data_IF_046852984493
#
_entry.id   IF_046852984493
#
_cell.length_a   1.000
_cell.length_b   1.000
_cell.length_c   1.000
_cell.angle_alpha   90.00
_cell.angle_beta   90.00
_cell.angle_gamma   90.00
#
_symmetry.space_group_name_H-M   'P 1'
#
loop_
_entity.id
_entity.type
_entity.pdbx_description
1 polymer ?
#
# COMPACT_ATOMS: atom_id res chain seq x y z
N UNK A 1 13.82 -1.57 10.80
CA UNK A 1 12.99 -1.33 9.72
C UNK A 1 13.07 -2.00 8.90
N UNK A 2 11.78 -3.29 8.81
CA UNK A 2 12.24 -4.29 7.21
C UNK A 2 12.57 -2.84 6.33
N UNK A 3 14.00 -4.05 5.24
CA UNK A 3 13.59 -3.42 3.95
C UNK A 3 12.28 -3.11 3.23
N UNK A 4 12.11 -2.31 2.68
CA UNK A 4 10.91 -1.94 1.47
C UNK A 4 11.06 -1.81 0.69
N UNK A 5 11.14 -3.70 0.20
CA UNK A 5 11.69 -4.18 -1.14
C UNK A 5 10.35 -5.28 -1.02
N UNK A 6 10.11 -5.64 -2.61
CA UNK A 6 8.84 -6.40 -3.14
C UNK A 6 9.25 -7.74 -3.01
N UNK A 7 10.42 -7.65 -3.09
CA UNK A 7 11.06 -9.16 -3.03
C UNK A 7 11.98 -9.48 -1.48
N UNK A 8 11.78 -8.60 -0.95
CA UNK A 8 12.55 -9.29 0.54
C UNK A 8 11.74 -9.99 1.37
N UNK A 9 12.44 -11.34 1.90
CA UNK A 9 11.58 -11.67 2.91
C UNK A 9 11.06 -11.45 4.25
N UNK A 10 9.67 -11.47 4.08
CA UNK A 10 8.75 -10.76 5.40
C UNK A 10 9.36 -11.45 6.56
N UNK A 11 9.29 -11.08 7.89
CA UNK A 11 10.03 -11.56 8.74
C UNK A 11 9.30 -12.26 9.42
N UNK A 12 7.98 -12.37 9.07
CA UNK A 12 6.90 -13.22 9.93
C UNK A 12 6.29 -14.63 8.45
N UNK A 13 7.49 -14.49 7.54
CA UNK A 13 7.59 -15.62 6.30
C UNK A 13 7.88 -16.80 7.07
N UNK A 14 9.19 -16.81 7.50
CA UNK A 14 9.68 -18.34 8.27
C UNK A 14 8.67 -18.86 9.11
N UNK A 15 8.27 -19.87 8.66
CA UNK A 15 7.04 -21.04 9.03
C UNK A 15 5.77 -20.89 9.46
N UNK A 16 5.43 -19.90 8.54
CA UNK A 16 3.98 -19.09 8.34
C UNK A 16 3.03 -20.38 8.02
N UNK A 17 3.36 -20.93 7.09
CA UNK A 17 2.51 -22.63 6.62
C UNK A 17 2.51 -23.52 7.78
N UNK A 18 2.84 -23.50 8.87
CA UNK A 18 2.76 -24.32 10.21
C UNK A 18 2.08 -24.01 11.04
N UNK A 19 1.92 -22.37 11.02
CA UNK A 19 1.36 -21.27 11.94
C UNK A 19 -0.82 -22.01 12.01
N UNK A 20 -1.42 -21.57 12.94
CA UNK A 20 -2.93 -21.67 12.92
C UNK A 20 -3.27 -20.67 12.47
N UNK A 21 -4.48 -21.28 12.16
CA UNK A 21 -5.41 -19.94 11.16
C UNK A 21 -5.12 -18.70 11.91
N UNK A 22 -5.89 -18.54 13.36
CA UNK A 22 -6.36 -17.24 13.78
C UNK A 22 -4.94 -16.26 13.37
N UNK A 23 -3.72 -17.16 13.96
CA UNK A 23 -2.50 -16.39 14.09
C UNK A 23 -1.77 -16.00 12.42
N UNK A 24 -2.37 -16.18 11.25
CA UNK A 24 -2.33 -16.30 10.30
C UNK A 24 -2.88 -14.70 9.82
N UNK A 25 -4.16 -15.34 9.96
CA UNK A 25 -5.08 -14.04 10.02
C UNK A 25 -4.80 -12.76 10.36
N UNK A 26 -4.29 -12.90 12.06
CA UNK A 26 -3.40 -11.67 12.24
C UNK A 26 -2.54 -11.12 11.95
N UNK A 27 -1.89 -11.43 11.31
CA UNK A 27 -0.61 -11.34 10.40
C UNK A 27 -1.08 -10.34 9.55
N UNK A 28 -2.08 -11.26 8.66
CA UNK A 28 -2.78 -10.54 7.22
C UNK A 28 -3.40 -8.56 7.86
N UNK A 29 -4.09 -9.22 8.78
CA UNK A 29 -4.76 -7.97 9.14
C UNK A 29 -3.82 -6.87 9.81
N UNK A 30 -2.94 -6.87 10.37
CA UNK A 30 -1.89 -6.04 10.67
C UNK A 30 -0.75 -5.69 9.63
N UNK A 31 -0.46 -6.42 8.82
CA UNK A 31 0.27 -6.25 7.06
C UNK A 31 -0.59 -5.04 6.57
N UNK A 32 -1.90 -5.25 6.43
CA UNK A 32 -2.87 -4.10 5.94
C UNK A 32 -3.34 -2.98 6.75
N UNK A 33 -3.04 -3.26 7.90
CA UNK A 33 -2.81 -1.79 8.70
C UNK A 33 -1.35 -1.11 8.33
N UNK A 34 -0.35 -1.68 7.95
CA UNK A 34 0.84 -1.18 7.88
C UNK A 34 0.99 -0.47 6.70
N UNK A 35 0.04 -0.99 5.54
CA UNK A 35 0.06 -0.64 4.18
C UNK A 35 -1.04 0.34 4.33
N UNK A 36 -1.87 0.67 4.96
CA UNK A 36 -2.63 2.26 5.17
C UNK A 36 -1.87 2.69 5.88
N UNK A 37 -0.94 2.97 6.69
CA UNK A 37 0.13 4.31 7.05
C UNK A 37 0.48 4.45 6.35
N UNK A 38 1.50 3.15 5.22
CA UNK A 38 2.19 4.08 4.08
C UNK A 38 1.90 5.05 3.36
N UNK A 39 0.14 5.69 3.39
CA UNK A 39 -0.03 6.31 2.56
C UNK A 39 -0.27 7.37 2.94
N UNK A 40 -0.08 7.54 4.61
CA UNK A 40 0.24 8.90 5.12
C UNK A 40 1.81 9.61 4.37
N UNK A 41 2.64 9.50 4.32
CA UNK A 41 3.71 10.00 3.52
C UNK A 41 3.79 10.42 2.59
N UNK A 42 2.89 9.66 1.73
CA UNK A 42 2.41 10.30 0.07
C UNK A 42 0.91 11.32 0.39
N UNK A 43 0.64 11.48 1.17
CA UNK A 43 -0.41 12.39 1.15
C UNK A 43 -0.60 13.87 0.32
N UNK A 44 0.18 14.53 0.43
CA UNK A 44 0.80 15.83 -0.02
C UNK A 44 1.01 15.34 -1.57
N UNK A 45 1.90 14.62 -2.01
CA UNK A 45 1.44 14.35 -3.54
C UNK A 45 0.80 13.74 -4.04
N UNK A 46 0.03 12.65 -3.38
CA UNK A 46 -1.30 12.81 -3.61
C UNK A 46 -2.31 13.76 -3.98
N UNK A 47 -2.50 14.82 -2.99
CA UNK A 47 -2.96 15.47 -3.44
C UNK A 47 -2.97 16.92 -4.65
N UNK A 48 -1.65 16.81 -4.49
CA UNK A 48 -0.88 17.54 -5.87
C UNK A 48 -1.16 16.54 -7.23
N UNK A 49 -1.24 15.58 -7.42
CA UNK A 49 -2.02 14.69 -8.32
C UNK A 49 -3.40 14.98 -8.45
N UNK A 50 -3.70 14.54 -7.35
CA UNK A 50 -5.24 14.85 -7.46
C UNK A 50 -6.22 16.21 -8.23
N UNK A 51 -5.05 17.21 -8.14
CA UNK A 51 -5.40 19.17 -8.46
C UNK A 51 -5.11 18.81 -9.71
N UNK A 52 -3.83 17.81 -10.07
CA UNK A 52 -3.19 17.35 -11.74
C UNK A 52 -5.14 16.79 -12.63
N UNK A 53 -4.75 16.51 -12.08
CA UNK A 53 -6.48 15.03 -12.29
C UNK A 53 -7.55 16.19 -12.63
N UNK A 54 -7.82 16.63 -11.51
CA UNK A 54 -9.00 17.43 -11.74
C UNK A 54 -9.12 18.83 -12.42
N UNK A 55 -7.98 19.09 -12.56
CA UNK A 55 -7.72 20.48 -13.88
C UNK A 55 -7.46 19.88 -15.11
N UNK A 56 -7.24 18.81 -15.28
CA UNK A 56 -7.11 17.78 -16.77
C UNK A 56 -8.75 17.86 -17.37
N UNK A 57 -9.56 16.77 -16.23
CA UNK A 57 -10.37 16.28 -16.29
C UNK A 57 -11.77 17.20 -16.85
N UNK A 58 -11.69 18.76 -16.35
CA UNK A 58 -12.43 20.04 -16.19
C UNK A 58 -12.20 20.48 -17.83
N UNK A 59 -10.77 20.69 -18.66
CA UNK A 59 -10.42 20.77 -20.05
C UNK A 59 -10.50 19.72 -20.84
N UNK A 60 -11.78 18.69 -20.44
CA UNK A 60 -12.17 17.53 -21.64
C UNK A 60 -10.99 16.48 -21.50
N UNK A 61 -9.79 16.65 -20.73
CA UNK A 61 -8.67 15.69 -20.68
C UNK A 61 -9.14 14.16 -20.10
N UNK A 62 -8.11 13.28 -19.73
CA UNK A 62 -8.45 11.95 -19.22
C UNK A 62 -7.54 11.97 -18.30
N UNK A 63 -7.66 10.60 -17.24
CA UNK A 63 -6.77 10.12 -16.74
C UNK A 63 -6.42 8.88 -17.19
N UNK A 64 -5.07 8.31 -17.79
CA UNK A 64 -4.82 7.27 -18.15
C UNK A 64 -3.93 6.31 -16.80
N UNK A 65 -4.14 5.04 -16.77
CA UNK A 65 -3.03 4.24 -15.96
C UNK A 65 -2.57 3.18 -17.19
N UNK A 66 -1.90 3.11 -17.20
CA UNK A 66 -0.60 2.41 -17.72
C UNK A 66 0.18 0.62 -17.10
#
# INVERSE_FOLDING_TARGET
>A
MAETRTEALHQNAAGLDVQAPDAILSFLANAQIEAARAVHGAIPAIAEAAELVARQLKGGGRLAYA
#
